data_IF_035765513230
#
_entry.id   IF_035765513230
#
_cell.length_a   1.000
_cell.length_b   1.000
_cell.length_c   1.000
_cell.angle_alpha   90.00
_cell.angle_beta   90.00
_cell.angle_gamma   90.00
#
_symmetry.space_group_name_H-M   'P 1'
#
loop_
_entity.id
_entity.type
_entity.pdbx_description
1 polymer ?
#
# COMPACT_ATOMS: atom_id res chain seq x y z
N UNK A 1 -30.98 31.18 25.87
CA UNK A 1 -29.54 31.40 25.37
C UNK A 1 -29.82 29.89 24.80
N UNK A 2 -29.84 29.80 23.87
CA UNK A 2 -28.92 28.21 23.05
C UNK A 2 -27.92 28.24 22.46
N UNK A 3 -27.40 27.14 22.53
CA UNK A 3 -25.93 27.08 21.93
C UNK A 3 -26.21 26.35 20.77
N UNK A 4 -26.07 26.72 19.73
CA UNK A 4 -26.23 25.91 18.43
C UNK A 4 -24.91 25.06 18.26
N UNK A 5 -24.39 23.95 18.37
CA UNK A 5 -23.38 23.40 17.93
C UNK A 5 -23.30 23.14 16.59
N UNK A 6 -22.11 23.90 15.64
CA UNK A 6 -21.52 23.83 14.47
C UNK A 6 -21.27 22.14 13.99
N UNK A 7 -21.49 21.71 13.09
CA UNK A 7 -21.39 20.53 12.31
C UNK A 7 -20.16 20.61 11.92
N UNK A 8 -18.99 19.67 11.77
CA UNK A 8 -17.69 19.97 11.15
C UNK A 8 -17.38 20.09 9.57
N UNK A 9 -17.30 20.94 8.81
CA UNK A 9 -17.34 21.05 7.69
C UNK A 9 -16.52 20.20 6.82
N UNK A 10 -16.82 19.29 5.59
CA UNK A 10 -16.54 18.90 4.84
C UNK A 10 -15.01 19.79 4.00
N UNK A 11 -14.18 18.71 4.09
CA UNK A 11 -12.87 19.52 3.78
C UNK A 11 -12.89 19.51 2.37
N UNK A 12 -12.78 21.06 1.85
CA UNK A 12 -13.23 21.13 0.29
C UNK A 12 -12.02 20.98 -0.03
N UNK A 13 -11.82 19.71 -1.42
CA UNK A 13 -10.16 19.78 -1.81
C UNK A 13 -10.19 20.62 -2.76
N UNK A 14 -9.31 21.35 -2.69
CA UNK A 14 -8.91 22.85 -3.51
C UNK A 14 -9.21 22.36 -5.39
N UNK A 15 -9.97 23.40 -5.91
CA UNK A 15 -9.95 23.33 -7.17
C UNK A 15 -8.91 22.84 -8.22
N UNK A 16 -7.72 23.27 -7.74
CA UNK A 16 -6.54 22.89 -9.19
C UNK A 16 -6.34 21.52 -8.83
N UNK A 17 -6.64 20.51 -7.66
CA UNK A 17 -6.38 19.12 -7.45
C UNK A 17 -6.88 18.30 -8.22
N UNK A 18 -8.39 18.53 -9.25
CA UNK A 18 -9.52 18.49 -9.06
C UNK A 18 -9.47 18.38 -11.18
N UNK A 19 -8.52 19.69 -11.64
CA UNK A 19 -8.22 20.19 -12.87
C UNK A 19 -7.02 18.79 -13.21
N UNK A 20 -6.20 18.86 -12.43
CA UNK A 20 -5.16 17.89 -12.53
C UNK A 20 -5.64 16.20 -12.53
N UNK A 21 -6.43 15.74 -11.94
CA UNK A 21 -7.20 14.49 -11.93
C UNK A 21 -8.11 14.09 -13.42
N UNK A 22 -8.34 15.04 -13.61
CA UNK A 22 -8.96 14.73 -15.46
C UNK A 22 -8.22 14.45 -16.18
N UNK A 23 -7.27 13.93 -16.41
CA UNK A 23 -6.48 13.45 -17.00
C UNK A 23 -5.92 12.08 -17.18
N UNK A 24 -5.62 11.22 -16.01
CA UNK A 24 -4.86 10.04 -15.57
C UNK A 24 -5.74 8.86 -14.98
N UNK A 25 -6.89 8.32 -15.51
CA UNK A 25 -7.07 6.97 -15.07
C UNK A 25 -6.35 6.60 -14.36
N UNK A 26 -6.38 6.01 -12.62
CA UNK A 26 -5.71 5.21 -12.24
C UNK A 26 -6.32 3.84 -11.75
N UNK A 27 -5.78 3.17 -12.42
CA UNK A 27 -6.06 1.06 -12.16
C UNK A 27 -6.12 0.60 -11.37
N UNK A 28 -5.19 0.89 -10.90
CA UNK A 28 -4.64 0.46 -8.74
C UNK A 28 -3.88 1.00 -8.55
N UNK A 29 -4.26 0.81 -7.16
CA UNK A 29 -3.09 1.15 -6.07
C UNK A 29 -2.76 -0.28 -4.93
N UNK A 30 -1.47 -0.50 -5.24
CA UNK A 30 -0.78 -2.23 -4.58
C UNK A 30 -0.44 -1.20 -3.10
N UNK A 31 -0.67 -2.17 -2.02
CA UNK A 31 0.10 -1.94 -0.95
C UNK A 31 1.18 -3.15 -0.88
N UNK A 32 2.23 -3.04 -0.82
CA UNK A 32 3.29 -4.36 -0.51
C UNK A 32 3.53 -4.15 1.36
N UNK A 33 2.63 -5.55 1.99
CA UNK A 33 2.48 -5.56 3.24
C UNK A 33 4.33 -5.51 3.63
N UNK A 34 5.05 -4.50 5.04
CA UNK A 34 6.58 -4.78 4.70
C UNK A 34 6.65 -6.30 5.53
N UNK A 35 5.88 -7.19 6.19
CA UNK A 35 5.75 -8.25 6.18
C UNK A 35 5.83 -9.15 4.99
N UNK A 36 5.58 -9.16 4.28
CA UNK A 36 5.08 -9.54 2.61
C UNK A 36 7.18 -9.41 2.11
N UNK A 37 7.99 -8.39 1.72
CA UNK A 37 9.01 -8.70 1.68
C UNK A 37 10.21 -8.20 2.35
N UNK A 38 9.73 -8.12 3.70
CA UNK A 38 11.23 -7.98 4.59
C UNK A 38 11.00 -8.91 5.57
N UNK A 39 12.57 -9.41 6.37
CA UNK A 39 12.02 -10.49 7.02
C UNK A 39 11.83 -10.13 8.45
N UNK A 40 10.57 -10.10 9.37
CA UNK A 40 10.28 -9.17 10.34
C UNK A 40 10.96 -9.73 11.48
N UNK A 41 11.97 -10.24 11.48
CA UNK A 41 12.70 -10.69 13.13
C UNK A 41 14.54 -10.52 12.28
N UNK A 42 14.30 -9.66 11.33
CA UNK A 42 16.00 -9.54 11.30
C UNK A 42 16.17 -7.94 10.33
N UNK A 43 16.48 -7.66 11.67
CA UNK A 43 16.88 -5.65 11.30
C UNK A 43 17.44 -5.79 9.75
N UNK A 44 16.63 -4.91 8.77
CA UNK A 44 16.98 -4.00 7.88
C UNK A 44 17.19 -5.94 6.59
N UNK A 45 15.90 -6.66 6.92
CA UNK A 45 16.88 -7.60 5.87
C UNK A 45 15.32 -7.51 4.77
N UNK A 46 15.43 -7.62 3.49
CA UNK A 46 14.69 -8.00 2.71
C UNK A 46 14.61 -9.68 2.48
N UNK A 47 13.27 -10.01 1.98
CA UNK A 47 12.94 -10.98 1.46
C UNK A 47 13.05 -10.91 -0.28
N UNK A 48 14.12 -11.59 -0.67
CA UNK A 48 14.43 -10.80 -2.05
C UNK A 48 13.62 -12.21 -2.51
N UNK A 49 13.46 -13.43 -2.36
CA UNK A 49 12.91 -14.69 -3.30
C UNK A 49 11.19 -13.89 -3.79
N UNK A 50 10.59 -13.31 -2.16
CA UNK A 50 9.14 -12.97 -2.59
C UNK A 50 9.67 -11.69 -3.01
N UNK A 51 10.35 -10.30 -3.35
CA UNK A 51 10.28 -9.32 -3.65
C UNK A 51 10.55 -9.20 -5.07
N UNK A 52 11.50 -10.70 -5.86
CA UNK A 52 11.79 -11.16 -7.10
C UNK A 52 9.85 -11.15 -7.86
N UNK A 53 9.26 -12.57 -7.00
CA UNK A 53 8.20 -13.02 -7.15
C UNK A 53 7.18 -11.74 -7.66
N UNK A 54 6.96 -10.91 -6.26
CA UNK A 54 6.08 -9.92 -6.37
C UNK A 54 6.15 -8.51 -7.95
N UNK A 55 7.70 -8.26 -8.09
CA UNK A 55 7.76 -7.52 -9.02
C UNK A 55 7.61 -8.11 -10.30
N UNK A 56 7.82 -9.32 -10.64
CA UNK A 56 7.30 -10.21 -11.91
C UNK A 56 6.28 -10.43 -12.12
N UNK A 57 4.94 -10.34 -10.74
CA UNK A 57 3.58 -10.36 -10.87
C UNK A 57 3.40 -9.04 -11.13
N UNK A 58 3.89 -8.23 -10.83
CA UNK A 58 3.51 -6.46 -10.85
C UNK A 58 3.45 -6.35 -12.34
N UNK A 59 4.63 -6.15 -13.18
CA UNK A 59 5.07 -6.33 -14.33
C UNK A 59 4.04 -7.30 -15.26
N UNK A 60 3.67 -8.41 -14.92
CA UNK A 60 2.26 -9.48 -15.76
C UNK A 60 0.90 -8.37 -15.40
N UNK A 61 0.78 -8.15 -14.25
CA UNK A 61 -0.63 -7.09 -14.28
C UNK A 61 -0.72 -6.28 -14.69
N UNK A 62 0.44 -5.56 -15.04
CA UNK A 62 0.30 -3.92 -15.94
C UNK A 62 0.59 -3.95 -17.20
N UNK A 63 0.65 -5.41 -17.74
CA UNK A 63 0.80 -5.55 -19.31
C UNK A 63 0.42 -6.94 -19.91
N UNK A 64 -0.83 -7.00 -19.58
CA UNK A 64 -1.33 -8.47 -19.94
C UNK A 64 -1.72 -8.98 -21.48
N UNK A 65 -0.45 -7.72 -22.02
CA UNK A 65 -0.76 -8.46 -23.41
C UNK A 65 0.52 -9.13 -24.08
N UNK A 66 1.60 -8.95 -23.33
CA UNK A 66 2.71 -9.07 -23.25
C UNK A 66 3.59 -10.83 -22.79
N UNK A 67 2.42 -11.53 -22.78
CA UNK A 67 2.27 -13.09 -22.06
C UNK A 67 3.10 -13.79 -22.82
N UNK A 68 3.11 -13.43 -24.52
CA UNK A 68 3.86 -14.17 -25.12
C UNK A 68 4.88 -13.95 -26.55
N UNK A 69 5.40 -13.27 -25.29
CA UNK A 69 7.00 -13.01 -26.01
C UNK A 69 7.80 -13.98 -25.06
N UNK A 70 8.44 -14.45 -25.39
CA UNK A 70 9.43 -14.99 -24.33
C UNK A 70 10.90 -13.90 -24.36
N UNK A 71 10.58 -12.44 -24.77
CA UNK A 71 11.48 -11.71 -24.96
C UNK A 71 12.20 -11.43 -23.11
N UNK A 72 13.74 -11.31 -23.68
CA UNK A 72 14.89 -11.07 -22.88
C UNK A 72 13.84 -9.84 -21.79
N UNK A 73 13.79 -9.47 -20.92
CA UNK A 73 13.15 -8.61 -19.74
C UNK A 73 14.41 -7.34 -19.77
N UNK A 74 14.12 -6.08 -20.33
CA UNK A 74 14.65 -4.95 -20.07
C UNK A 74 15.47 -4.59 -18.68
N UNK A 75 15.83 -4.90 -18.14
CA UNK A 75 16.00 -4.34 -16.95
C UNK A 75 16.33 -3.00 -16.87
N UNK A 76 15.77 -1.87 -15.91
CA UNK A 76 16.04 -0.12 -16.24
C UNK A 76 17.19 -0.14 -14.69
N UNK A 77 17.70 -0.99 -13.87
CA UNK A 77 18.76 -0.80 -13.11
C UNK A 77 20.31 -0.49 -13.13
N UNK A 78 20.61 0.84 -14.34
CA UNK A 78 21.89 0.66 -14.82
C UNK A 78 22.59 1.37 -14.07
N UNK A 79 22.18 1.57 -12.74
CA UNK A 79 22.76 2.30 -11.53
C UNK A 79 24.22 1.47 -11.18
N UNK A 80 25.43 1.85 -11.15
CA UNK A 80 26.65 1.53 -10.44
C UNK A 80 26.21 0.67 -9.05
N UNK A 81 27.04 -0.26 -8.82
CA UNK A 81 26.89 -0.76 -7.68
C UNK A 81 28.23 -1.65 -7.76
N UNK A 82 28.29 -1.51 -5.86
CA UNK A 82 29.41 -2.10 -6.07
C UNK A 82 29.03 -3.63 -5.79
N UNK A 83 30.00 -4.35 -6.88
CA UNK A 83 29.83 -6.14 -7.21
C UNK A 83 29.24 -6.33 -7.74
N UNK A 84 28.03 -5.40 -8.34
CA UNK A 84 27.65 -6.03 -9.73
C UNK A 84 28.13 -5.80 -11.21
N UNK A 85 28.00 -6.72 -12.47
CA UNK A 85 28.07 -6.13 -13.17
C UNK A 85 26.98 -5.35 -14.22
N UNK A 86 26.85 -4.16 -14.88
CA UNK A 86 25.82 -3.85 -15.74
C UNK A 86 25.71 -4.45 -17.15
N UNK A 87 24.75 -5.74 -16.81
CA UNK A 87 24.90 -6.36 -17.93
C UNK A 87 24.07 -6.08 -19.27
N UNK A 88 23.15 -5.04 -19.43
CA UNK A 88 23.13 -4.50 -20.48
C UNK A 88 22.51 -3.08 -20.82
N UNK A 89 23.26 -2.16 -21.65
CA UNK A 89 23.08 -1.10 -21.48
C UNK A 89 21.95 -0.89 -23.33
N UNK A 90 20.88 -0.23 -22.80
CA UNK A 90 20.26 -0.66 -24.03
C UNK A 90 20.94 0.22 -25.20
N UNK A 91 21.24 -0.57 -26.40
CA UNK A 91 21.56 0.10 -27.24
C UNK A 91 20.68 -0.02 -28.36
N UNK A 92 20.79 1.69 -28.89
CA UNK A 92 19.63 2.06 -29.79
C UNK A 92 18.33 2.67 -28.78
N UNK A 93 17.96 3.93 -29.13
CA UNK A 93 16.54 4.52 -29.00
C UNK A 93 15.24 3.87 -29.97
N UNK A 94 15.33 2.14 -30.07
CA UNK A 94 14.38 2.11 -30.27
C UNK A 94 13.05 1.59 -29.44
N UNK A 95 11.97 1.81 -29.46
CA UNK A 95 11.02 1.88 -28.60
C UNK A 95 10.72 0.41 -28.22
N UNK A 96 11.55 -0.03 -27.07
CA UNK A 96 11.31 -1.51 -27.04
C UNK A 96 9.49 -1.85 -26.19
N UNK A 97 8.94 -2.00 -26.90
CA UNK A 97 7.91 -3.14 -26.90
C UNK A 97 7.55 -3.10 -25.11
N UNK A 98 8.82 -3.94 -24.28
CA UNK A 98 8.71 -4.81 -23.72
C UNK A 98 8.70 -3.53 -22.44
N UNK A 99 8.73 -2.31 -22.23
CA UNK A 99 8.97 -1.30 -21.48
C UNK A 99 7.28 -1.34 -20.88
N UNK A 100 7.03 -1.44 -19.89
CA UNK A 100 5.65 -0.89 -19.15
C UNK A 100 5.38 0.69 -19.20
N UNK A 101 4.87 1.02 -20.09
CA UNK A 101 4.15 2.35 -20.67
C UNK A 101 2.67 2.40 -20.19
N UNK A 102 2.26 3.85 -18.99
CA UNK A 102 0.90 3.46 -18.77
C UNK A 102 -0.13 2.70 -18.68
N UNK A 103 0.50 2.19 -17.32
CA UNK A 103 0.24 1.22 -16.51
C UNK A 103 -1.43 1.73 -15.27
N UNK A 104 -1.26 2.47 -15.22
CA UNK A 104 -2.24 3.70 -14.26
C UNK A 104 -2.00 2.42 -12.96
N UNK A 105 -0.43 2.41 -12.58
CA UNK A 105 -0.26 1.91 -11.08
C UNK A 105 0.32 2.53 -9.91
N UNK A 106 0.35 2.85 -8.92
CA UNK A 106 0.66 3.61 -7.38
C UNK A 106 0.72 2.51 -6.75
N UNK A 107 2.49 2.26 -6.60
CA UNK A 107 2.78 1.11 -5.46
C UNK A 107 3.13 2.04 -3.99
N UNK A 108 2.23 1.55 -2.84
CA UNK A 108 3.16 2.11 -1.44
C UNK A 108 3.58 0.77 -0.59
N UNK A 109 5.05 1.09 -0.03
CA UNK A 109 5.45 -0.19 0.75
C UNK A 109 5.21 0.09 2.47
N UNK A 110 5.26 -0.86 2.72
CA UNK A 110 5.41 -0.76 4.74
C UNK A 110 6.83 -0.69 4.92
N UNK A 111 7.05 -0.07 6.41
CA UNK A 111 8.40 -0.10 6.19
C UNK A 111 9.27 -1.30 6.63
N UNK A 112 8.08 -2.70 7.23
CA UNK A 112 8.90 -3.82 7.81
C UNK A 112 10.10 -4.19 8.70
N UNK A 113 11.02 -4.39 8.60
CA UNK A 113 11.84 -4.66 9.50
C UNK A 113 12.99 -3.28 9.63
N UNK A 114 12.57 -2.53 8.50
CA UNK A 114 13.68 -1.52 8.20
C UNK A 114 12.36 0.00 8.68
N UNK A 115 11.68 -0.29 9.79
CA UNK A 115 10.82 0.73 10.37
C UNK A 115 10.85 0.60 12.01
N UNK A 116 10.36 -0.45 11.76
CA UNK A 116 10.06 -1.19 13.07
C UNK A 116 11.10 -0.67 14.33
N UNK A 117 11.79 -1.39 14.43
CA UNK A 117 12.80 -1.50 15.06
C UNK A 117 13.77 0.00 15.48
N UNK A 118 13.73 0.93 14.55
CA UNK A 118 13.88 2.22 14.69
C UNK A 118 13.57 2.90 15.85
N UNK A 119 12.22 3.07 14.80
CA UNK A 119 10.81 4.00 15.20
C UNK A 119 10.48 3.64 16.98
N UNK A 120 10.38 2.18 17.47
CA UNK A 120 10.15 1.78 18.44
C UNK A 120 10.73 2.12 19.56
N UNK A 121 11.93 1.61 19.33
CA UNK A 121 13.16 1.89 20.05
C UNK A 121 13.44 3.11 20.68
N UNK A 122 13.25 3.89 19.87
CA UNK A 122 13.18 5.66 19.92
C UNK A 122 12.27 6.38 20.65
N UNK A 123 10.89 5.61 20.69
CA UNK A 123 9.78 6.42 20.78
C UNK A 123 9.31 7.24 19.55
N UNK A 124 9.92 7.23 18.45
CA UNK A 124 9.72 8.44 17.12
C UNK A 124 7.70 8.44 17.12
N UNK A 125 7.12 6.95 16.94
CA UNK A 125 5.91 6.64 17.28
C UNK A 125 4.87 7.44 18.08
N UNK A 126 6.03 7.96 18.99
CA UNK A 126 4.99 8.67 20.26
C UNK A 126 5.30 10.03 20.61
N UNK A 127 6.10 10.54 19.17
CA UNK A 127 6.40 11.76 19.07
C UNK A 127 7.67 12.15 20.23
N UNK A 128 8.02 13.73 20.02
CA UNK A 128 8.52 14.49 21.18
C UNK A 128 9.94 14.93 20.34
N UNK A 129 9.75 15.41 19.01
CA UNK A 129 11.02 15.95 18.83
C UNK A 129 11.83 16.84 19.67
N UNK A 130 11.31 17.48 20.59
CA UNK A 130 12.90 18.12 21.65
C UNK A 130 13.18 17.31 22.22
N UNK A 131 13.05 15.97 22.14
CA UNK A 131 14.26 14.71 23.19
C UNK A 131 15.11 14.72 21.72
N UNK A 132 16.81 14.50 22.57
CA UNK A 132 17.59 13.96 21.70
C UNK A 132 17.40 12.68 20.74
N UNK A 133 17.14 11.69 21.98
CA UNK A 133 16.73 10.51 21.40
C UNK A 133 15.71 10.14 20.14
N UNK A 134 14.63 10.79 20.46
CA UNK A 134 13.32 10.61 19.21
C UNK A 134 14.11 11.11 18.23
N UNK A 135 14.19 12.81 18.01
CA UNK A 135 15.27 13.03 17.40
C UNK A 135 16.31 12.40 16.45
N UNK A 136 17.17 11.47 16.90
CA UNK A 136 18.10 10.33 16.44
C UNK A 136 17.39 9.67 15.90
N UNK A 137 16.42 8.83 16.32
CA UNK A 137 15.44 7.85 16.01
C UNK A 137 14.67 8.41 14.85
N UNK A 138 14.50 9.44 14.85
CA UNK A 138 13.37 10.15 13.23
C UNK A 138 14.96 9.79 12.25
N UNK A 139 15.98 9.97 12.72
CA UNK A 139 16.82 10.22 11.51
C UNK A 139 17.24 8.59 10.78
N UNK A 140 17.56 7.83 12.17
CA UNK A 140 17.60 6.56 12.28
C UNK A 140 16.56 5.56 11.22
N UNK A 141 15.34 5.87 11.53
CA UNK A 141 14.47 5.50 10.56
C UNK A 141 14.28 6.22 9.14
N UNK A 142 14.11 7.09 9.20
CA UNK A 142 14.17 7.90 8.05
C UNK A 142 15.35 7.24 6.68
N UNK A 143 16.80 7.03 7.41
CA UNK A 143 17.49 6.57 6.29
C UNK A 143 17.30 5.09 6.49
N UNK A 144 16.70 4.50 7.23
CA UNK A 144 16.20 2.73 6.92
C UNK A 144 15.31 2.44 5.84
N UNK A 145 14.11 3.27 6.31
CA UNK A 145 13.03 2.89 5.08
C UNK A 145 13.32 3.68 3.99
N UNK A 146 14.04 4.55 3.53
CA UNK A 146 14.12 5.09 2.59
C UNK A 146 15.28 4.22 1.33
N UNK A 147 15.91 3.80 2.47
CA UNK A 147 16.93 2.41 1.71
C UNK A 147 16.04 1.28 1.23
N UNK A 148 14.95 0.61 1.84
CA UNK A 148 14.17 -0.04 1.47
C UNK A 148 13.40 0.30 0.27
N UNK A 149 13.20 1.51 -0.21
CA UNK A 149 12.22 2.38 -0.99
C UNK A 149 13.52 2.13 -1.92
N UNK A 150 14.70 2.38 -1.93
CA UNK A 150 15.44 2.46 -3.19
C UNK A 150 15.39 1.22 -3.84
N UNK A 151 16.10 0.29 -2.56
CA UNK A 151 16.29 -1.52 -2.87
C UNK A 151 14.44 -1.95 -3.67
N UNK A 152 13.41 -1.09 -3.46
CA UNK A 152 12.09 -1.64 -4.10
C UNK A 152 12.20 -1.42 -5.22
N UNK A 153 12.26 -0.41 -5.57
CA UNK A 153 12.41 0.76 -6.70
C UNK A 153 13.49 0.35 -7.83
N UNK A 154 14.71 -0.35 -7.40
CA UNK A 154 15.38 -1.19 -8.49
C UNK A 154 15.18 -2.63 -8.39
N UNK A 155 14.43 -3.19 -7.92
CA UNK A 155 13.85 -4.43 -8.22
C UNK A 155 12.48 -4.26 -9.26
N UNK A 156 12.11 -3.35 -9.26
CA UNK A 156 10.57 -3.27 -9.80
C UNK A 156 11.71 -2.17 -11.47
N UNK A 157 12.43 -1.86 -10.91
CA UNK A 157 13.16 -1.75 -12.61
C UNK A 157 14.14 -2.15 -12.87
N UNK A 158 14.15 -3.54 -12.36
CA UNK A 158 14.83 -4.66 -12.95
C UNK A 158 14.18 -5.33 -13.57
N UNK A 159 13.20 -5.80 -13.90
CA UNK A 159 12.02 -6.43 -13.62
C UNK A 159 11.25 -5.33 -15.21
N UNK A 160 11.57 -4.08 -15.58
CA UNK A 160 11.39 -3.43 -16.37
C UNK A 160 9.80 -2.37 -16.12
N UNK A 161 9.89 -2.47 -15.19
CA UNK A 161 9.16 -1.58 -14.29
C UNK A 161 9.29 0.50 -14.84
N UNK A 162 8.89 1.07 -14.49
CA UNK A 162 9.20 2.73 -15.16
C UNK A 162 8.81 2.75 -13.73
N UNK A 163 9.75 2.45 -12.51
CA UNK A 163 9.21 3.14 -10.82
C UNK A 163 10.07 4.12 -10.63
N UNK A 164 9.35 4.71 -10.00
CA UNK A 164 10.04 6.37 -9.28
C UNK A 164 9.55 6.56 -7.79
N UNK A 165 10.29 6.42 -6.88
CA UNK A 165 10.62 6.31 -5.59
C UNK A 165 9.89 8.23 -5.31
N UNK A 166 9.46 8.20 -3.84
CA UNK A 166 8.60 9.57 -3.62
C UNK A 166 8.25 9.12 -2.61
N UNK A 167 9.13 10.23 -1.74
CA UNK A 167 9.55 10.13 -0.32
C UNK A 167 8.19 10.69 0.62
N UNK A 168 6.85 10.73 0.96
CA UNK A 168 6.26 11.24 1.79
C UNK A 168 6.46 12.49 2.42
N UNK A 169 7.58 12.22 3.26
CA UNK A 169 8.09 13.63 4.04
C UNK A 169 8.92 14.13 3.10
N UNK A 170 9.82 14.09 2.33
CA UNK A 170 10.22 14.64 0.90
C UNK A 170 9.14 15.36 0.35
N UNK A 171 8.55 15.27 -0.27
CA UNK A 171 6.46 16.18 -0.43
C UNK A 171 6.31 16.58 0.48
N UNK A 172 6.69 17.07 1.72
CA UNK A 172 6.16 17.57 2.75
C UNK A 172 4.99 17.42 3.10
N UNK A 173 4.73 16.12 3.52
CA UNK A 173 3.48 15.49 3.77
C UNK A 173 3.74 15.69 5.37
N UNK A 174 2.80 16.07 6.25
CA UNK A 174 2.72 15.91 7.29
C UNK A 174 1.16 16.06 8.06
N UNK A 175 1.57 15.42 9.38
CA UNK A 175 0.22 14.72 10.32
C UNK A 175 0.08 15.89 10.93
N UNK A 176 -1.23 15.97 12.00
CA UNK A 176 -1.41 16.41 13.20
C UNK A 176 -2.40 15.50 14.14
N UNK A 177 -2.08 15.41 15.09
CA UNK A 177 -2.26 14.39 16.50
C UNK A 177 -2.71 13.08 14.96
N UNK A 178 -1.74 12.23 14.80
CA UNK A 178 -1.55 10.92 13.71
C UNK A 178 -2.38 10.93 12.41
N UNK A 179 -3.00 12.29 12.29
CA UNK A 179 -3.97 12.49 11.31
C UNK A 179 -3.18 13.06 10.17
N UNK A 180 -3.43 12.68 9.23
CA UNK A 180 -2.51 13.67 7.92
C UNK A 180 -3.68 14.79 7.64
N UNK A 181 -2.52 16.03 8.05
CA UNK A 181 -2.56 17.66 8.04
C UNK A 181 -2.31 18.15 7.02
N UNK A 182 -1.52 17.78 5.78
CA UNK A 182 -1.47 18.23 5.07
C UNK A 182 -0.14 17.18 3.89
N UNK A 183 -0.78 16.46 2.88
CA UNK A 183 -0.28 15.40 1.63
C UNK A 183 -1.01 15.88 0.40
N UNK A 184 0.29 16.67 -0.45
CA UNK A 184 -0.31 17.42 -1.83
C UNK A 184 0.20 15.78 -2.84
N UNK A 185 -0.80 15.73 -3.27
CA UNK A 185 -0.51 14.18 -4.47
C UNK A 185 0.22 15.10 -5.68
N UNK A 186 0.18 16.23 -6.13
CA UNK A 186 0.68 16.93 -7.43
C UNK A 186 1.74 16.21 -8.31
N UNK A 187 3.11 15.69 -7.40
CA UNK A 187 4.14 14.74 -7.51
C UNK A 187 3.60 13.68 -8.14
N UNK A 188 2.74 12.78 -7.38
CA UNK A 188 2.18 11.43 -7.80
C UNK A 188 1.65 11.38 -9.08
N UNK A 189 0.58 12.77 -8.99
CA UNK A 189 -0.41 13.11 -10.59
C UNK A 189 0.59 13.08 -11.53
N UNK A 190 1.54 14.44 -11.52
CA UNK A 190 2.71 14.59 -12.46
C UNK A 190 3.75 13.33 -12.96
N UNK A 191 4.14 12.63 -12.13
CA UNK A 191 4.68 10.81 -12.26
C UNK A 191 3.68 9.95 -13.24
N UNK A 192 2.65 9.90 -12.85
CA UNK A 192 2.15 9.21 -13.47
C UNK A 192 1.55 9.55 -14.65
N UNK A 193 0.97 11.10 -14.71
CA UNK A 193 0.89 11.51 -16.29
C UNK A 193 2.02 11.22 -17.36
N UNK A 194 3.24 11.16 -16.48
CA UNK A 194 4.50 11.16 -17.50
C UNK A 194 4.77 9.38 -17.64
N UNK A 195 3.73 8.47 -17.11
CA UNK A 195 3.75 7.42 -17.57
C UNK A 195 4.83 6.60 -16.73
N UNK A 196 5.65 7.04 -15.23
CA UNK A 196 5.65 6.34 -14.72
C UNK A 196 4.93 5.81 -13.07
N UNK A 197 5.65 4.60 -13.15
CA UNK A 197 4.89 3.89 -11.55
C UNK A 197 5.57 4.54 -10.39
N UNK A 198 4.79 5.59 -9.59
CA UNK A 198 4.63 6.07 -8.26
C UNK A 198 5.27 5.06 -7.35
N UNK A 199 6.15 4.76 -6.69
CA UNK A 199 6.26 4.20 -5.16
C UNK A 199 6.36 4.80 -4.05
N UNK A 200 5.46 4.94 -3.05
CA UNK A 200 5.00 5.58 -2.06
C UNK A 200 6.23 4.39 -0.94
N UNK A 201 6.18 5.22 0.06
CA UNK A 201 6.58 4.07 1.60
C UNK A 201 5.66 4.75 2.70
N UNK A 202 5.48 4.06 4.09
CA UNK A 202 5.32 4.39 5.32
C UNK A 202 6.89 5.40 5.96
N UNK A 203 6.25 6.54 6.94
CA UNK A 203 7.45 7.15 6.66
C UNK A 203 7.57 7.51 7.81
N UNK A 204 8.76 8.09 8.31
CA UNK A 204 8.07 9.18 10.01
C UNK A 204 8.30 10.14 9.41
N UNK A 205 7.03 11.36 9.78
CA UNK A 205 6.99 12.60 9.27
C UNK A 205 6.44 13.46 10.54
N UNK A 206 6.73 14.98 10.27
CA UNK A 206 6.39 15.48 11.00
C UNK A 206 4.79 15.59 11.71
N UNK A 207 4.79 16.05 12.97
CA UNK A 207 3.30 16.24 13.55
C UNK A 207 3.08 17.57 14.02
N UNK A 208 2.30 18.08 13.73
CA UNK A 208 1.79 19.27 14.31
C UNK A 208 1.66 19.59 16.08
N UNK A 209 1.14 18.53 16.34
CA UNK A 209 0.48 18.18 17.93
C UNK A 209 1.39 17.43 18.33
N UNK A 210 2.59 16.65 18.20
CA UNK A 210 3.32 15.31 18.81
C UNK A 210 4.83 15.67 18.56
N UNK A 211 5.39 16.85 17.06
CA UNK A 211 6.39 17.00 16.60
C UNK A 211 7.01 15.88 15.38
N UNK A 212 6.60 14.70 15.84
CA UNK A 212 6.48 13.34 14.83
C UNK A 212 5.62 12.25 15.18
N UNK A 213 5.46 11.63 13.96
CA UNK A 213 4.72 10.65 14.26
C UNK A 213 5.28 9.43 13.17
N UNK A 214 4.67 8.10 12.71
CA UNK A 214 5.01 7.33 12.01
C UNK A 214 3.45 7.32 10.73
N UNK A 215 3.53 7.99 9.67
CA UNK A 215 2.37 7.58 8.75
C UNK A 215 2.52 6.67 7.84
N UNK A 216 1.43 5.31 8.23
CA UNK A 216 1.65 4.15 8.28
C UNK A 216 1.48 4.18 6.65
N UNK A 217 2.02 3.28 5.48
CA UNK A 217 1.63 3.04 4.16
C UNK A 217 0.21 2.53 4.28
N UNK A 218 -0.69 1.78 5.29
CA UNK A 218 -2.30 1.78 4.96
C UNK A 218 -3.17 2.97 4.92
N UNK A 219 -2.65 4.51 6.03
CA UNK A 219 -3.21 5.25 5.86
C UNK A 219 -2.87 6.28 4.46
N UNK A 220 -1.65 6.39 4.10
CA UNK A 220 -1.36 6.57 3.01
C UNK A 220 -1.99 6.06 1.62
N UNK A 221 -2.20 4.87 1.39
CA UNK A 221 -3.24 4.13 0.19
C UNK A 221 -5.04 4.68 0.49
N UNK A 222 -5.04 4.82 1.73
CA UNK A 222 -6.51 5.39 1.84
C UNK A 222 -6.77 7.18 1.67
N UNK A 223 -5.89 7.88 1.98
CA UNK A 223 -5.98 8.88 1.44
C UNK A 223 -5.76 9.29 -0.28
N UNK A 224 -4.46 8.17 -0.69
CA UNK A 224 -4.12 8.27 -2.05
C UNK A 224 -5.88 7.64 -3.02
N UNK A 225 -6.60 7.18 -2.76
CA UNK A 225 -7.62 6.26 -2.91
C UNK A 225 -8.83 7.54 -3.07
N UNK A 226 -9.13 7.86 -1.80
CA UNK A 226 -9.45 9.25 -1.47
C UNK A 226 -9.67 10.38 -2.81
N UNK A 227 -8.23 10.82 -2.83
CA UNK A 227 -7.99 11.76 -4.22
C UNK A 227 -8.26 10.96 -5.36
N UNK A 228 -7.54 9.80 -5.88
CA UNK A 228 -7.21 9.63 -7.20
C UNK A 228 -8.61 8.12 -7.71
N UNK A 229 -9.14 8.21 -7.08
CA UNK A 229 -10.53 6.67 -7.06
C UNK A 229 -9.85 6.43 -8.06
N UNK A 230 -9.00 5.18 -7.57
CA UNK A 230 -8.67 3.91 -8.33
C UNK A 230 -9.71 2.47 -8.66
N UNK A 231 -9.50 1.77 -9.68
CA UNK A 231 -10.72 0.71 -9.75
C UNK A 231 -10.80 0.17 -8.82
N UNK A 232 -9.65 -0.46 -8.07
CA UNK A 232 -9.36 -1.31 -7.40
C UNK A 232 -8.36 -1.00 -6.53
N UNK A 233 -7.96 -1.77 -5.12
CA UNK A 233 -6.84 -1.59 -3.74
C UNK A 233 -6.33 -2.82 -3.79
N UNK A 234 -5.56 -3.36 -3.75
CA UNK A 234 -4.66 -4.41 -3.43
C UNK A 234 -3.68 -4.18 -2.28
N UNK A 235 -4.07 -5.32 -1.21
CA UNK A 235 -3.09 -5.51 -0.02
C UNK A 235 -2.38 -6.69 -0.30
N UNK A 236 -1.35 -6.68 -0.37
CA UNK A 236 -0.14 -7.94 -0.46
C UNK A 236 0.13 -7.75 0.98
N UNK A 237 -0.35 -9.10 1.55
CA UNK A 237 0.82 -9.67 2.87
C UNK A 237 1.05 -10.88 3.28
N UNK A 238 1.68 -11.48 4.08
CA UNK A 238 2.65 -12.39 4.78
C UNK A 238 1.36 -13.56 4.81
N UNK A 239 -0.16 -13.41 4.84
CA UNK A 239 -0.83 -14.12 4.75
C UNK A 239 -1.80 -14.45 3.74
N UNK A 240 -3.19 -15.29 3.57
CA UNK A 240 -4.16 -15.41 2.57
C UNK A 240 -5.33 -14.51 2.51
N UNK A 241 -5.40 -13.60 3.42
CA UNK A 241 -6.21 -12.86 3.56
C UNK A 241 -6.59 -12.02 5.31
N UNK A 242 -7.68 -11.88 5.53
CA UNK A 242 -8.27 -11.45 6.85
C UNK A 242 -8.71 -13.01 7.31
N UNK A 243 -8.38 -13.06 8.90
CA UNK A 243 -9.19 -14.58 9.70
C UNK A 243 -9.78 -13.90 10.59
N UNK A 244 -10.67 -14.94 11.18
CA UNK A 244 -11.50 -14.61 12.26
C UNK A 244 -10.81 -14.23 13.69
N UNK A 245 -9.32 -14.67 13.73
CA UNK A 245 -8.47 -15.35 14.73
C UNK A 245 -7.05 -15.26 14.14
N UNK A 246 -6.22 -15.33 15.01
CA UNK A 246 -5.15 -15.35 14.42
C UNK A 246 -5.02 -16.59 13.62
N UNK A 247 -3.69 -16.55 12.45
CA UNK A 247 -3.91 -17.58 11.21
C UNK A 247 -3.18 -18.67 11.69
N UNK A 248 -2.29 -18.60 13.44
CA UNK A 248 -1.21 -19.59 13.71
C UNK A 248 -2.45 -20.79 14.55
N UNK A 249 -3.81 -20.20 14.51
CA UNK A 249 -4.55 -20.55 14.98
C UNK A 249 -5.51 -21.80 13.97
N UNK A 250 -5.18 -22.86 14.32
CA UNK A 250 -5.36 -24.46 13.80
C UNK A 250 -6.97 -24.03 13.04
N UNK A 251 -7.84 -23.70 13.95
CA UNK A 251 -9.19 -23.42 13.69
C UNK A 251 -9.58 -21.74 13.12
N UNK A 252 -8.48 -21.55 12.77
CA UNK A 252 -9.00 -20.00 11.96
C UNK A 252 -9.46 -19.69 10.55
N UNK A 253 -10.21 -19.33 10.42
CA UNK A 253 -11.33 -19.62 9.29
C UNK A 253 -10.88 -18.30 8.28
N UNK A 254 -10.66 -18.48 7.14
CA UNK A 254 -10.36 -17.16 6.42
C UNK A 254 -11.88 -16.85 5.87
N UNK A 255 -11.37 -15.21 6.45
CA UNK A 255 -12.77 -14.63 5.74
C UNK A 255 -13.16 -14.27 4.33
N UNK A 256 -13.66 -14.88 3.25
CA UNK A 256 -13.91 -14.12 2.28
C UNK A 256 -14.16 -13.11 1.54
N UNK A 257 -14.90 -12.68 2.07
CA UNK A 257 -16.04 -11.34 1.97
C UNK A 257 -16.68 -10.65 3.48
N UNK A 258 -15.75 -9.30 3.03
CA UNK A 258 -16.33 -8.30 4.14
C UNK A 258 -16.73 -6.98 3.38
N UNK A 259 -18.06 -6.68 3.83
CA UNK A 259 -18.78 -5.46 3.52
C UNK A 259 -18.93 -4.57 4.23
N UNK A 260 -19.35 -3.15 3.69
CA UNK A 260 -18.94 -1.94 4.61
C UNK A 260 -20.33 -1.58 4.52
N UNK A 261 -21.27 -0.81 5.47
CA UNK A 261 -22.28 -0.11 5.15
C UNK A 261 -21.97 1.54 5.25
N UNK A 262 -23.11 2.25 4.92
CA UNK A 262 -22.99 3.84 4.80
C UNK A 262 -22.41 4.75 6.42
N UNK A 263 -22.56 4.03 7.55
CA UNK A 263 -22.00 4.63 8.68
C UNK A 263 -20.49 4.20 8.86
N UNK A 264 -19.70 3.02 7.72
CA UNK A 264 -18.70 2.90 8.13
C UNK A 264 -18.48 1.00 9.18
N UNK A 265 -19.71 0.84 9.19
CA UNK A 265 -19.35 -0.71 10.27
C UNK A 265 -19.46 -1.48 9.16
N UNK A 266 -18.78 -2.59 9.58
CA UNK A 266 -18.30 -4.02 8.95
C UNK A 266 -18.95 -5.29 9.37
N UNK A 267 -19.59 -6.05 8.55
CA UNK A 267 -20.08 -7.26 8.52
C UNK A 267 -19.59 -8.07 7.17
N UNK A 268 -19.52 -9.87 7.61
CA UNK A 268 -19.08 -10.74 7.05
C UNK A 268 -20.08 -11.43 6.24
N UNK A 269 -20.25 -11.47 5.07
CA UNK A 269 -21.15 -11.81 4.22
C UNK A 269 -20.98 -13.59 4.31
N UNK A 270 -20.01 -14.35 4.18
CA UNK A 270 -19.34 -15.81 4.30
C UNK A 270 -18.66 -15.90 5.48
N UNK A 271 -19.36 -16.51 6.46
CA UNK A 271 -19.25 -17.73 6.92
C UNK A 271 -19.50 -18.73 6.21
N UNK A 272 -17.83 -19.91 5.94
CA UNK A 272 -17.93 -21.27 5.72
C UNK A 272 -19.30 -21.93 6.13
N UNK A 273 -20.23 -22.47 5.62
CA UNK A 273 -21.40 -22.81 6.41
C UNK A 273 -20.83 -23.96 7.50
N UNK A 274 -21.41 -23.56 8.68
CA UNK A 274 -21.29 -24.28 9.76
C UNK A 274 -21.48 -23.54 11.17
N UNK A 275 -21.01 -21.85 11.39
CA UNK A 275 -21.34 -21.36 12.39
C UNK A 275 -21.85 -19.95 12.54
N UNK A 276 -22.85 -20.21 13.04
CA UNK A 276 -24.06 -18.57 13.55
C UNK A 276 -23.87 -18.29 14.98
N UNK A 277 -23.52 -17.03 14.70
CA UNK A 277 -23.51 -16.61 16.47
C UNK A 277 -22.25 -16.87 17.05
N UNK A 278 -21.11 -16.16 16.83
CA UNK A 278 -20.23 -16.39 17.97
C UNK A 278 -19.91 -14.57 17.37
N UNK A 279 -19.75 -13.47 18.18
CA UNK A 279 -19.19 -12.27 17.90
C UNK A 279 -17.50 -12.49 17.99
N UNK A 280 -17.15 -12.07 16.70
CA UNK A 280 -15.76 -12.60 16.33
C UNK A 280 -14.97 -11.43 16.79
N UNK A 281 -14.30 -12.14 17.91
CA UNK A 281 -13.21 -12.16 19.88
C UNK A 281 -11.87 -11.59 18.52
N UNK A 282 -11.80 -10.42 17.34
CA UNK A 282 -10.56 -10.34 16.90
C UNK A 282 -9.41 -10.17 17.94
N UNK A 283 -8.91 -11.27 18.78
CA UNK A 283 -8.52 -11.99 19.61
C UNK A 283 -6.99 -11.19 19.32
N UNK A 284 -6.62 -10.22 19.63
CA UNK A 284 -5.19 -9.37 19.38
C UNK A 284 -4.83 -10.52 19.44
N UNK A 285 -4.14 -11.07 18.37
CA UNK A 285 -2.51 -12.09 18.86
C UNK A 285 -1.17 -10.46 19.58
N UNK A 286 -1.10 -10.95 20.92
CA UNK A 286 -0.01 -10.55 21.50
C UNK A 286 1.47 -10.30 21.02
N UNK A 287 1.72 -10.40 19.96
CA UNK A 287 2.57 -10.23 19.31
C UNK A 287 2.52 -8.98 17.92
N UNK A 288 1.12 -8.65 17.90
CA UNK A 288 1.40 -7.32 16.55
C UNK A 288 1.06 -6.07 17.51
N UNK A 289 2.69 -5.52 17.69
CA UNK A 289 2.72 -4.42 18.21
C UNK A 289 2.67 -2.94 17.63
N UNK A 290 1.48 -3.39 16.39
CA UNK A 290 1.44 -2.34 15.70
C UNK A 290 -0.30 -2.46 14.91
N UNK A 291 -1.12 -3.22 15.91
CA UNK A 291 -2.28 -2.97 15.39
C UNK A 291 -3.15 -3.52 14.09
N UNK A 292 -1.95 -4.13 13.27
CA UNK A 292 -1.24 -4.31 11.81
C UNK A 292 -2.50 -4.76 10.72
N UNK A 293 -3.10 -5.88 11.38
CA UNK A 293 -4.53 -6.50 10.45
C UNK A 293 -5.50 -5.38 10.57
N UNK A 294 -5.82 -5.36 12.29
CA UNK A 294 -7.56 -4.09 12.59
C UNK A 294 -7.01 -2.74 11.61
N UNK A 295 -5.63 -1.93 11.77
CA UNK A 295 -5.58 -0.67 10.99
C UNK A 295 -5.66 -1.17 9.42
N UNK A 296 -5.48 -1.88 8.88
CA UNK A 296 -5.83 -2.51 7.67
C UNK A 296 -7.44 -2.47 6.88
N UNK A 297 -7.92 -3.27 8.36
CA UNK A 297 -9.35 -3.61 7.43
C UNK A 297 -9.59 -1.91 7.98
N UNK A 298 -9.37 -1.61 9.05
CA UNK A 298 -10.34 -0.29 9.40
C UNK A 298 -9.55 0.90 8.31
N UNK A 299 -8.23 0.80 7.52
CA UNK A 299 -8.36 1.72 6.28
C UNK A 299 -8.94 1.29 5.22
N UNK A 300 -8.88 0.15 5.09
CA UNK A 300 -9.46 -0.87 3.56
C UNK A 300 -11.46 -0.56 3.50
N UNK A 301 -11.90 -0.64 4.87
CA UNK A 301 -13.11 0.01 5.15
C UNK A 301 -13.51 0.77 4.79
N UNK A 302 -12.91 2.35 4.98
CA UNK A 302 -12.90 3.51 4.58
C UNK A 302 -12.75 3.61 2.74
N UNK A 303 -11.80 3.07 2.36
CA UNK A 303 -11.91 2.85 0.72
C UNK A 303 -12.96 2.12 0.36
N UNK A 304 -13.69 1.20 0.70
CA UNK A 304 -14.74 0.12 0.33
C UNK A 304 -16.19 1.32 0.28
N UNK A 305 -16.01 1.77 1.54
CA UNK A 305 -17.28 2.63 1.44
C UNK A 305 -17.65 3.89 0.80
N UNK A 306 -15.83 4.40 -0.45
CA UNK A 306 -15.81 5.11 -1.90
C UNK A 306 -16.38 4.25 -3.14
N UNK A 307 -16.73 3.22 -2.36
CA UNK A 307 -17.43 1.87 -3.38
C UNK A 307 -16.38 1.18 -4.22
N UNK A 308 -14.96 1.39 -3.87
CA UNK A 308 -13.79 0.84 -4.60
C UNK A 308 -13.47 -0.05 -3.66
N UNK A 309 -13.56 -1.35 -4.68
CA UNK A 309 -13.21 -2.36 -4.19
C UNK A 309 -11.86 -3.10 -3.67
N UNK A 310 -11.66 -3.79 -2.50
CA UNK A 310 -10.20 -3.88 -1.76
C UNK A 310 -9.80 -5.44 -1.57
N UNK A 311 -8.70 -5.69 -2.09
CA UNK A 311 -8.62 -7.02 -1.99
C UNK A 311 -7.20 -6.96 -0.99
N UNK A 312 -7.30 -7.86 -0.25
CA UNK A 312 -6.37 -8.19 0.58
C UNK A 312 -5.96 -10.00 0.45
N UNK A 313 -4.71 -10.28 -0.13
CA UNK A 313 -4.19 -11.86 -0.45
C UNK A 313 -2.44 -11.61 -0.04
N UNK A 314 -2.10 -12.96 -0.27
CA UNK A 314 -0.68 -13.48 0.29
C UNK A 314 0.01 -13.20 -1.18
N UNK A 315 1.39 -12.40 -0.49
CA UNK A 315 2.35 -11.56 -1.99
C UNK A 315 2.56 -13.13 -2.34
N UNK A 316 3.17 -13.12 -3.32
CA UNK A 316 4.28 -14.36 -4.09
C UNK A 316 2.58 -15.39 -4.60
N UNK A 317 1.78 -15.23 -4.54
CA UNK A 317 0.76 -16.14 -4.88
C UNK A 317 0.00 -16.50 -6.14
N UNK A 318 -0.51 -17.39 -6.53
CA UNK A 318 -1.51 -16.64 -8.10
C UNK A 318 -2.41 -16.50 -7.49
N UNK A 319 -3.48 -16.16 -6.44
CA UNK A 319 -4.08 -15.30 -5.58
C UNK A 319 -3.46 -13.56 -5.98
N UNK A 320 -2.58 -13.35 -5.39
CA UNK A 320 -2.06 -11.82 -5.43
C UNK A 320 -1.56 -11.33 -7.15
N UNK A 321 -1.02 -12.30 -8.09
CA UNK A 321 -1.40 -12.08 -9.25
C UNK A 321 -2.59 -11.77 -10.13
N UNK A 322 -3.73 -12.69 -9.42
CA UNK A 322 -4.88 -12.43 -10.33
C UNK A 322 -5.68 -11.34 -9.46
N UNK A 323 -5.33 -10.93 -8.36
CA UNK A 323 -6.13 -9.42 -7.38
C UNK A 323 -5.64 -8.46 -7.81
N UNK A 324 -4.19 -8.34 -8.19
CA UNK A 324 -3.50 -7.23 -9.14
C UNK A 324 -3.55 -6.83 -10.66
N UNK A 325 -4.51 -8.01 -11.28
CA UNK A 325 -5.33 -7.95 -12.71
C UNK A 325 -6.46 -7.32 -12.44
N UNK A 326 -7.14 -7.48 -11.00
CA UNK A 326 -8.76 -7.29 -10.80
C UNK A 326 -9.61 -8.72 -11.16
N UNK A 327 -9.17 -9.41 -11.33
CA UNK A 327 -9.74 -10.82 -11.59
C UNK A 327 -10.05 -11.70 -10.25
N UNK A 328 -11.21 -11.43 -9.90
CA UNK A 328 -11.76 -12.33 -8.47
C UNK A 328 -12.79 -13.15 -9.51
N UNK A 329 -12.33 -14.21 -9.04
CA UNK A 329 -13.14 -15.89 -9.29
C UNK A 329 -13.31 -16.07 -8.03
N UNK A 330 -14.28 -17.36 -8.22
CA UNK A 330 -15.22 -17.47 -6.67
C UNK A 330 -14.22 -18.87 -6.12
N UNK A 331 -13.04 -19.03 -6.37
CA UNK A 331 -11.84 -20.38 -6.25
C UNK A 331 -10.51 -19.25 -6.07
N UNK A 332 -10.97 -18.27 -6.19
CA UNK A 332 -9.60 -17.12 -5.52
C UNK A 332 -9.46 -16.87 -4.32
N UNK A 333 -8.25 -17.42 -3.63
CA UNK A 333 -8.10 -16.89 -2.68
C UNK A 333 -7.85 -16.17 -1.56
N UNK A 334 -8.53 -15.21 -0.48
CA UNK A 334 -8.21 -14.04 -0.04
C UNK A 334 -9.34 -13.59 0.23
N UNK A 335 -9.25 -12.37 0.99
CA UNK A 335 -10.63 -11.49 1.35
C UNK A 335 -10.79 -10.31 0.29
N UNK A 336 -11.95 -9.84 -0.18
CA UNK A 336 -13.02 -8.73 -0.61
C UNK A 336 -13.48 -8.12 0.59
N UNK A 337 -13.01 -6.73 0.24
CA UNK A 337 -13.68 -5.83 1.28
C UNK A 337 -14.36 -4.90 0.33
N UNK A 338 -15.96 -4.93 0.75
CA UNK A 338 -16.42 -3.85 -0.75
C UNK A 338 -17.90 -3.29 -0.13
N UNK A 339 -18.59 -2.17 -0.17
CA UNK A 339 -19.40 -1.41 0.06
C UNK A 339 -21.06 -2.56 -0.27
N UNK A 340 -21.88 -2.49 0.97
CA UNK A 340 -22.78 -3.13 0.78
C UNK A 340 -23.82 -2.41 0.23
N UNK A 341 -23.66 -1.22 -0.41
CA UNK A 341 -24.42 -0.99 -1.73
C UNK A 341 -24.20 -1.60 -2.69
N UNK A 342 -25.20 -2.05 -3.51
CA UNK A 342 -25.39 -3.09 -4.83
C UNK A 342 -25.19 -1.65 -5.73
N UNK A 343 -24.08 -1.06 -6.25
CA UNK A 343 -23.81 -0.25 -7.13
C UNK A 343 -25.07 -0.14 -8.19
N UNK A 344 -26.41 0.65 -8.38
CA UNK A 344 -26.90 0.47 -9.48
C UNK A 344 -26.24 0.32 -10.53
N UNK A 345 -26.32 -0.31 -11.21
CA UNK A 345 -26.02 -0.31 -12.93
C UNK A 345 -26.06 1.06 -13.58
N UNK A 346 -27.17 2.17 -13.19
CA UNK A 346 -27.52 3.41 -13.69
C UNK A 346 -27.84 4.13 -13.09
N UNK A 347 -26.75 4.96 -12.86
CA UNK A 347 -27.00 6.58 -12.16
C UNK A 347 -25.47 7.62 -12.87
#
# INVERSE_FOLDING_TARGET
MEFRSESPNSMDVPSSIQALAQHKHVRCIVKLGGAAITCKNELERINEESLVVVCSQLREAMNPETVESQGKVLGMDWSRRLGASIDSFADDFDVDSTLVSDSGFIIVHGAGSFGHFQASRTGVNKGGLHLPLVKAGFVATRISVTSLNLEIVRALAREGITAVGISPFACGWSTQGRNIACADVSQITKALCAGFVPVLHGDAVIDHSQGCTILSGDVIIRHLAQLLLPEYVVFLTDVLGVYDRPPTNPNAKLLREITVDEEGNWSIIKPAPGDVEKQVEITVASHDTTGGMETKILEAAVIAKLGINVYITKAGTEHSLRALKGEITDDWLGTVIRSSKKLSPYT
#
